data_IF_957860855749
#
_entry.id   IF_957860855749
#
_cell.length_a   1.000
_cell.length_b   1.000
_cell.length_c   1.000
_cell.angle_alpha   90.00
_cell.angle_beta   90.00
_cell.angle_gamma   90.00
#
_symmetry.space_group_name_H-M   'P 1'
#
loop_
_entity.id
_entity.type
_entity.pdbx_description
1 polymer ?
#
# COMPACT_ATOMS: atom_id res chain seq x y z
N UNK A 1 51.34 -26.65 -17.83
CA UNK A 1 51.05 -25.56 -16.65
C UNK A 1 49.77 -25.72 -16.33
N UNK A 2 49.20 -26.26 -15.12
CA UNK A 2 47.67 -26.41 -14.90
C UNK A 2 47.12 -25.38 -14.38
N UNK A 3 45.90 -25.59 -14.93
CA UNK A 3 44.79 -25.02 -15.03
C UNK A 3 43.37 -25.18 -14.10
N UNK A 4 42.66 -24.35 -13.21
CA UNK A 4 41.17 -24.19 -12.71
C UNK A 4 40.53 -23.61 -13.30
N UNK A 5 39.47 -24.05 -13.57
CA UNK A 5 38.45 -23.47 -13.93
C UNK A 5 37.71 -22.15 -13.01
N UNK A 6 37.19 -21.10 -13.06
CA UNK A 6 36.52 -20.34 -12.19
C UNK A 6 35.63 -20.58 -11.90
N UNK A 7 34.95 -20.64 -10.66
CA UNK A 7 33.48 -20.36 -10.26
C UNK A 7 32.64 -19.25 -10.76
N UNK A 8 31.76 -19.44 -11.03
CA UNK A 8 31.52 -17.94 -11.14
C UNK A 8 30.66 -17.00 -10.25
N UNK A 9 30.54 -17.63 -8.80
CA UNK A 9 30.91 -17.40 -7.17
C UNK A 9 32.03 -16.01 -7.08
N UNK A 10 32.99 -16.44 -8.07
CA UNK A 10 34.33 -15.55 -8.02
C UNK A 10 35.09 -14.76 -8.51
N UNK A 11 33.90 -14.42 -9.68
CA UNK A 11 34.57 -13.76 -9.98
C UNK A 11 33.95 -11.84 -10.32
N UNK A 12 34.73 -11.01 -10.13
CA UNK A 12 34.87 -9.54 -10.10
C UNK A 12 33.53 -9.43 -10.79
N UNK A 13 32.30 -8.06 -10.58
CA UNK A 13 31.96 -7.81 -10.92
C UNK A 13 32.28 -6.79 -12.70
N UNK A 14 33.29 -6.61 -12.67
CA UNK A 14 34.10 -6.33 -14.00
C UNK A 14 34.29 -7.52 -14.67
N UNK A 15 33.92 -8.76 -14.82
CA UNK A 15 34.19 -9.59 -15.89
C UNK A 15 33.36 -9.34 -17.18
N UNK A 16 33.94 -9.49 -18.38
CA UNK A 16 33.31 -8.45 -19.86
C UNK A 16 32.25 -9.28 -20.01
N UNK A 17 32.13 -10.97 -20.01
CA UNK A 17 31.31 -11.67 -20.63
C UNK A 17 30.85 -12.90 -19.26
N UNK A 18 29.55 -13.34 -18.76
CA UNK A 18 29.96 -14.33 -18.10
C UNK A 18 30.47 -15.38 -19.11
N UNK A 19 29.73 -15.32 -20.08
CA UNK A 19 29.71 -17.04 -20.84
C UNK A 19 31.70 -17.51 -21.29
N UNK A 20 32.12 -16.59 -20.70
CA UNK A 20 34.12 -16.62 -21.40
C UNK A 20 34.11 -18.11 -20.37
N UNK A 21 34.91 -19.17 -20.76
CA UNK A 21 35.78 -19.91 -19.59
C UNK A 21 37.21 -19.60 -19.07
N UNK A 22 36.66 -18.52 -18.30
CA UNK A 22 38.04 -18.13 -17.35
C UNK A 22 38.42 -19.11 -16.93
N UNK A 23 39.86 -19.47 -16.83
CA UNK A 23 40.42 -20.60 -16.20
C UNK A 23 41.73 -19.84 -15.25
N UNK A 24 41.72 -19.74 -13.69
CA UNK A 24 43.22 -19.37 -13.12
C UNK A 24 44.52 -20.19 -13.35
N UNK A 25 45.73 -19.97 -13.45
CA UNK A 25 46.72 -20.74 -13.50
C UNK A 25 46.61 -21.03 -12.34
N UNK A 26 47.19 -22.05 -11.98
CA UNK A 26 47.71 -23.12 -10.69
C UNK A 26 48.85 -22.32 -10.25
N UNK A 27 48.61 -21.89 -9.04
CA UNK A 27 50.40 -21.36 -8.43
C UNK A 27 50.51 -19.88 -8.56
N UNK A 28 49.25 -18.91 -9.47
CA UNK A 28 50.00 -17.90 -10.40
C UNK A 28 48.75 -16.97 -10.19
N UNK A 29 49.04 -15.29 -10.10
CA UNK A 29 47.92 -14.52 -9.98
C UNK A 29 47.03 -14.16 -11.56
N UNK A 30 47.25 -15.04 -11.76
CA UNK A 30 46.97 -14.59 -13.41
C UNK A 30 45.81 -15.08 -14.26
N UNK A 31 44.83 -14.84 -15.08
CA UNK A 31 43.73 -15.57 -15.56
C UNK A 31 43.65 -16.06 -17.32
N UNK A 32 43.28 -16.44 -17.89
CA UNK A 32 43.20 -16.46 -19.57
C UNK A 32 41.98 -17.38 -19.91
N UNK A 33 41.49 -16.74 -20.83
CA UNK A 33 39.98 -17.32 -21.02
C UNK A 33 40.27 -17.86 -22.38
N UNK A 34 39.85 -19.06 -22.42
CA UNK A 34 40.34 -20.01 -22.99
C UNK A 34 38.47 -20.58 -23.98
N UNK A 35 38.26 -19.24 -24.56
CA UNK A 35 36.86 -19.36 -25.54
C UNK A 35 35.99 -18.87 -24.42
N UNK A 36 34.43 -19.93 -25.19
CA UNK A 36 33.47 -19.58 -24.44
C UNK A 36 32.72 -21.12 -23.54
N UNK A 37 31.82 -21.03 -23.00
CA UNK A 37 31.39 -22.10 -22.10
C UNK A 37 30.04 -23.18 -22.81
N UNK A 38 30.41 -24.27 -22.74
CA UNK A 38 29.29 -25.12 -23.44
C UNK A 38 27.91 -23.83 -23.18
N UNK A 39 27.04 -23.95 -23.89
CA UNK A 39 25.52 -23.96 -24.12
C UNK A 39 24.80 -24.68 -23.19
N UNK A 40 24.28 -24.22 -22.10
CA UNK A 40 23.31 -24.63 -20.83
C UNK A 40 24.40 -24.94 -19.65
N UNK A 41 25.67 -23.93 -19.66
CA UNK A 41 26.16 -23.48 -18.64
C UNK A 41 25.49 -22.75 -17.60
N UNK A 42 25.14 -23.27 -16.37
CA UNK A 42 24.16 -21.92 -15.26
C UNK A 42 25.59 -20.53 -15.33
N UNK A 43 25.17 -19.24 -15.73
CA UNK A 43 25.44 -18.03 -15.42
C UNK A 43 25.58 -16.83 -14.71
N UNK A 44 24.94 -17.25 -13.45
CA UNK A 44 23.87 -16.79 -12.45
C UNK A 44 24.11 -17.34 -11.45
N UNK A 45 24.46 -16.61 -9.78
CA UNK A 45 24.25 -17.48 -8.89
C UNK A 45 22.81 -18.28 -8.38
N UNK A 46 21.98 -17.92 -9.02
CA UNK A 46 20.47 -18.71 -8.71
C UNK A 46 20.36 -19.60 -9.84
N UNK A 47 21.10 -19.96 -10.43
CA UNK A 47 20.76 -20.51 -12.07
C UNK A 47 19.54 -19.81 -12.61
N UNK A 48 19.12 -18.98 -12.76
CA UNK A 48 18.06 -18.27 -13.51
C UNK A 48 18.05 -18.06 -14.90
N UNK A 49 19.71 -18.35 -15.12
CA UNK A 49 20.62 -17.84 -16.12
C UNK A 49 21.48 -19.23 -16.82
N UNK A 50 21.66 -18.93 -18.30
CA UNK A 50 22.36 -19.92 -18.69
C UNK A 50 22.75 -19.42 -19.94
N UNK A 51 24.05 -19.95 -20.57
CA UNK A 51 24.97 -20.08 -21.58
C UNK A 51 24.28 -20.11 -22.67
N UNK A 52 23.65 -19.21 -23.97
CA UNK A 52 23.52 -19.71 -25.07
C UNK A 52 23.91 -19.25 -26.18
N UNK A 53 24.81 -19.61 -26.88
CA UNK A 53 25.47 -18.88 -27.99
C UNK A 53 26.53 -17.82 -27.45
N UNK A 54 27.40 -17.71 -26.64
CA UNK A 54 28.22 -16.96 -25.70
C UNK A 54 27.47 -15.62 -24.97
N UNK A 55 26.20 -16.09 -24.72
CA UNK A 55 25.35 -15.14 -24.26
C UNK A 55 24.74 -15.71 -23.13
N UNK A 56 24.72 -14.48 -21.53
CA UNK A 56 24.15 -15.39 -20.66
C UNK A 56 22.53 -14.64 -20.81
N UNK A 57 21.63 -15.64 -20.60
CA UNK A 57 19.85 -15.80 -20.79
C UNK A 57 19.26 -16.85 -19.74
N UNK A 58 17.90 -15.49 -19.30
CA UNK A 58 17.65 -16.11 -18.70
C UNK A 58 15.98 -16.43 -18.63
N UNK A 59 15.05 -17.47 -18.68
CA UNK A 59 14.00 -18.09 -18.85
C UNK A 59 12.93 -16.53 -18.17
N UNK A 60 12.44 -15.84 -19.28
CA UNK A 60 11.10 -14.86 -18.58
C UNK A 60 10.08 -15.96 -18.52
N UNK A 61 9.36 -14.74 -17.56
CA UNK A 61 7.71 -15.73 -16.87
C UNK A 61 7.16 -16.30 -17.86
N UNK A 62 6.83 -16.28 -19.04
CA UNK A 62 6.50 -16.85 -20.08
C UNK A 62 6.79 -18.16 -20.88
N UNK A 63 8.52 -18.55 -19.90
CA UNK A 63 8.71 -20.24 -19.87
C UNK A 63 10.39 -19.93 -20.78
N UNK A 64 9.99 -18.76 -21.46
CA UNK A 64 10.95 -18.84 -22.81
C UNK A 64 12.53 -18.37 -22.87
N UNK A 65 13.26 -18.63 -23.47
CA UNK A 65 15.25 -18.30 -23.16
C UNK A 65 15.28 -16.82 -23.43
N UNK A 66 15.65 -15.71 -22.88
CA UNK A 66 15.87 -14.58 -23.62
C UNK A 66 14.26 -13.75 -24.03
N UNK A 67 13.32 -14.56 -23.25
CA UNK A 67 12.29 -13.19 -24.28
C UNK A 67 12.46 -12.27 -23.04
N UNK A 68 12.63 -12.00 -22.57
CA UNK A 68 12.76 -10.63 -21.54
C UNK A 68 11.26 -10.64 -20.52
N UNK A 69 10.50 -11.56 -20.86
CA UNK A 69 9.15 -11.19 -20.43
C UNK A 69 9.61 -11.23 -18.67
N UNK A 70 8.20 -10.15 -17.80
CA UNK A 70 8.59 -10.05 -16.43
C UNK A 70 7.20 -10.40 -15.92
N UNK A 71 6.76 -11.33 -14.80
CA UNK A 71 5.86 -11.22 -14.26
C UNK A 71 5.61 -9.47 -13.78
N UNK A 72 4.26 -9.14 -14.02
CA UNK A 72 3.34 -8.06 -13.24
C UNK A 72 3.65 -8.04 -11.64
N UNK A 73 2.83 -7.11 -10.71
CA UNK A 73 3.31 -6.87 -9.50
C UNK A 73 2.28 -8.15 -8.66
N UNK A 74 1.35 -8.17 -9.68
CA UNK A 74 0.17 -9.15 -9.48
C UNK A 74 0.58 -10.67 -10.11
N UNK A 75 1.26 -11.10 -10.40
CA UNK A 75 2.54 -12.38 -10.73
C UNK A 75 1.76 -12.44 -11.99
N UNK A 76 1.18 -11.98 -12.72
CA UNK A 76 1.27 -12.31 -14.35
C UNK A 76 2.13 -12.02 -15.32
N UNK A 77 2.17 -12.48 -16.59
CA UNK A 77 3.69 -12.88 -17.07
C UNK A 77 3.02 -11.79 -18.39
N UNK A 78 3.64 -10.78 -18.56
CA UNK A 78 3.32 -9.90 -19.38
C UNK A 78 2.16 -8.72 -19.03
N UNK A 79 1.83 -9.12 -17.70
CA UNK A 79 0.60 -8.08 -17.24
C UNK A 79 0.64 -6.59 -16.73
N UNK A 80 -0.88 -6.25 -16.64
CA UNK A 80 -0.95 -4.96 -17.08
C UNK A 80 -0.97 -4.22 -15.35
N UNK A 81 -0.57 -4.99 -14.58
CA UNK A 81 -0.41 -4.27 -12.97
C UNK A 81 -1.91 -4.04 -12.90
N UNK A 82 -3.24 -4.49 -13.12
CA UNK A 82 -4.56 -4.43 -13.11
C UNK A 82 -5.32 -5.46 -12.46
N UNK A 83 -4.90 -6.43 -12.01
CA UNK A 83 -5.62 -7.51 -12.04
C UNK A 83 -5.22 -8.04 -10.33
N UNK A 84 -4.25 -7.13 -9.59
CA UNK A 84 -4.40 -7.13 -7.81
C UNK A 84 -4.17 -5.11 -7.53
N UNK A 85 -4.90 -5.63 -6.28
CA UNK A 85 -4.71 -4.43 -5.57
C UNK A 85 -3.78 -4.62 -4.21
N UNK A 86 -3.50 -3.31 -4.10
CA UNK A 86 -2.13 -2.71 -3.19
C UNK A 86 -2.70 -2.75 -1.71
N UNK A 87 -2.42 -3.14 -0.99
CA UNK A 87 -2.50 -3.18 0.55
C UNK A 87 -1.13 -2.73 1.51
N UNK A 88 -0.95 -1.16 2.05
CA UNK A 88 -0.63 -1.08 2.99
C UNK A 88 -0.90 -0.56 4.31
N UNK A 89 -0.27 -0.85 5.24
CA UNK A 89 -1.29 -0.34 6.85
C UNK A 89 0.10 0.04 7.82
N UNK A 90 -0.65 0.34 9.04
CA UNK A 90 0.10 0.34 10.07
C UNK A 90 -0.41 0.14 10.92
N UNK A 91 -0.11 -0.77 11.71
CA UNK A 91 -0.68 -1.29 13.49
C UNK A 91 0.24 -0.21 14.31
N UNK A 92 -0.80 0.30 15.24
CA UNK A 92 -0.17 1.22 16.30
C UNK A 92 -1.48 0.94 17.52
N UNK A 93 -1.52 -0.15 17.56
CA UNK A 93 -2.53 -0.58 19.03
C UNK A 93 -1.50 -0.82 20.24
N UNK A 94 -2.03 -0.07 21.11
CA UNK A 94 -0.97 0.00 22.15
C UNK A 94 -1.41 -0.68 23.24
N UNK A 95 -2.50 -1.38 23.07
CA UNK A 95 -3.17 -2.26 24.28
C UNK A 95 -2.58 -2.32 25.52
N UNK A 96 -2.73 -3.50 26.16
CA UNK A 96 -1.46 -3.79 27.45
C UNK A 96 -0.73 -4.18 26.87
N UNK A 97 0.99 -3.48 26.90
CA UNK A 97 1.81 -3.33 26.41
C UNK A 97 2.78 -4.45 26.33
N UNK A 98 2.54 -5.49 27.07
CA UNK A 98 3.06 -6.75 27.34
C UNK A 98 2.71 -7.80 26.79
N UNK A 99 2.90 -8.85 25.39
CA UNK A 99 2.50 -9.49 25.23
C UNK A 99 2.62 -9.77 23.65
N UNK A 100 1.98 -11.04 22.87
CA UNK A 100 1.74 -10.74 21.37
C UNK A 100 0.59 -10.39 21.38
N UNK A 101 0.39 -9.40 20.37
CA UNK A 101 -1.06 -8.78 19.02
C UNK A 101 -1.05 -9.81 17.93
N UNK A 102 -1.94 -9.43 17.87
CA UNK A 102 -2.39 -9.66 16.34
C UNK A 102 -2.43 -8.38 15.83
N UNK A 103 -1.91 -8.30 14.02
CA UNK A 103 -1.28 -7.22 13.43
C UNK A 103 -2.56 -7.34 12.27
N UNK A 104 -2.65 -8.27 11.89
CA UNK A 104 -3.37 -8.89 10.47
C UNK A 104 -3.11 -10.25 10.42
N UNK A 105 -4.08 -10.43 8.88
CA UNK A 105 -3.52 -12.02 8.34
C UNK A 105 -3.11 -11.36 7.06
N UNK A 106 -2.24 -12.29 6.62
CA UNK A 106 -1.55 -12.11 5.20
C UNK A 106 -2.42 -13.58 4.40
N UNK A 107 -3.62 -12.34 3.49
CA UNK A 107 -4.41 -13.81 3.23
C UNK A 107 -3.35 -14.39 1.72
N UNK A 108 -4.40 -15.89 2.04
CA UNK A 108 -3.22 -16.66 0.35
C UNK A 108 -3.87 -15.36 -0.56
N UNK A 109 -2.36 -15.87 -1.32
CA UNK A 109 -2.71 -15.22 -2.85
C UNK A 109 -1.45 -13.82 -2.58
N UNK A 110 -1.70 -13.71 -1.32
CA UNK A 110 -0.13 -12.26 -1.24
C UNK A 110 0.89 -12.40 -1.56
N UNK A 111 1.57 -10.92 -2.20
CA UNK A 111 2.22 -11.32 -3.52
C UNK A 111 3.39 -9.99 -3.19
N UNK A 112 4.85 -9.65 -3.18
CA UNK A 112 5.50 -8.68 -2.60
C UNK A 112 4.80 -8.45 -1.08
N UNK A 113 5.18 -9.11 0.02
CA UNK A 113 4.67 -8.89 1.41
C UNK A 113 6.20 -8.10 1.78
N UNK A 114 5.87 -7.13 2.04
CA UNK A 114 6.91 -6.47 2.80
C UNK A 114 6.17 -5.72 4.73
N UNK A 115 6.97 -6.12 5.82
CA UNK A 115 6.49 -5.87 6.82
C UNK A 115 7.69 -4.99 7.65
N UNK A 116 7.66 -4.08 8.35
CA UNK A 116 8.76 -3.41 9.27
C UNK A 116 8.10 -2.28 10.29
N UNK A 117 9.05 -2.57 11.12
CA UNK A 117 9.01 -2.01 12.15
C UNK A 117 10.16 -1.17 13.05
N UNK A 118 10.52 -0.32 13.98
CA UNK A 118 11.65 0.16 14.70
C UNK A 118 11.22 0.92 16.11
N UNK A 119 11.61 -0.56 16.74
CA UNK A 119 11.51 -0.12 18.33
C UNK A 119 12.10 -1.80 18.70
N UNK A 120 11.93 -2.00 20.08
CA UNK A 120 12.33 -3.15 20.66
C UNK A 120 11.48 -4.13 20.93
N UNK A 121 10.38 -4.08 20.31
CA UNK A 121 9.34 -5.13 19.64
C UNK A 121 9.95 -5.98 18.67
N UNK A 122 9.16 -7.12 18.93
CA UNK A 122 9.69 -8.05 18.15
C UNK A 122 8.68 -8.49 17.13
N UNK A 123 8.54 -8.52 15.58
CA UNK A 123 7.52 -9.17 14.47
C UNK A 123 7.45 -10.51 15.11
N UNK A 124 6.27 -11.21 14.61
CA UNK A 124 6.26 -12.74 14.88
C UNK A 124 4.93 -13.11 13.57
N UNK A 125 5.58 -14.53 13.25
CA UNK A 125 4.36 -14.80 11.84
C UNK A 125 4.23 -16.26 12.54
N UNK A 126 2.87 -16.60 12.30
CA UNK A 126 2.25 -17.70 12.60
C UNK A 126 1.84 -18.35 11.36
N UNK A 127 1.44 -19.83 11.56
CA UNK A 127 1.07 -20.37 10.50
C UNK A 127 -0.77 -21.06 10.79
N UNK A 128 -1.07 -21.23 9.83
CA UNK A 128 -2.85 -21.47 10.36
C UNK A 128 -3.07 -22.15 11.53
N UNK A 129 -2.09 -23.31 11.40
CA UNK A 129 -2.14 -24.13 12.42
C UNK A 129 -1.32 -24.15 13.96
N UNK A 130 -1.58 -22.51 14.08
CA UNK A 130 -0.42 -21.99 15.77
C UNK A 130 0.92 -22.07 15.47
N UNK A 131 1.62 -22.59 14.56
CA UNK A 131 3.09 -22.72 14.67
C UNK A 131 3.53 -21.62 14.36
N UNK A 132 4.27 -21.14 14.84
CA UNK A 132 5.51 -20.26 15.06
C UNK A 132 6.46 -20.31 13.67
N UNK A 133 6.76 -19.51 12.91
CA UNK A 133 7.84 -19.88 12.06
C UNK A 133 9.17 -18.39 12.25
N UNK A 134 8.55 -17.70 13.01
CA UNK A 134 9.77 -16.56 12.78
C UNK A 134 8.96 -16.25 14.86
N UNK A 135 10.05 -15.48 15.78
CA UNK A 135 9.57 -14.83 16.88
C UNK A 135 8.51 -15.69 18.01
N UNK A 136 8.82 -16.86 18.25
CA UNK A 136 7.68 -17.77 19.07
C UNK A 136 7.83 -17.78 20.09
N UNK A 137 7.31 -18.33 20.68
CA UNK A 137 7.28 -18.03 22.44
C UNK A 137 8.07 -17.55 23.33
N UNK A 138 8.53 -16.14 22.42
CA UNK A 138 8.99 -15.58 23.74
C UNK A 138 10.81 -15.44 23.20
N UNK A 139 11.14 -16.34 22.42
CA UNK A 139 12.45 -16.27 21.97
C UNK A 139 12.60 -15.88 20.84
N UNK A 140 13.53 -14.91 19.90
CA UNK A 140 13.99 -14.35 19.17
C UNK A 140 14.98 -15.69 18.26
N UNK A 141 14.34 -15.68 16.80
CA UNK A 141 14.78 -16.28 15.81
C UNK A 141 16.20 -15.25 15.07
N UNK A 142 16.89 -16.22 14.61
CA UNK A 142 18.13 -15.76 13.90
C UNK A 142 17.50 -14.77 12.88
N UNK A 143 17.97 -13.95 12.29
CA UNK A 143 18.20 -13.44 11.08
C UNK A 143 18.49 -14.68 9.68
N UNK A 144 17.42 -14.55 8.91
CA UNK A 144 17.88 -15.17 7.98
C UNK A 144 16.32 -15.63 6.93
N UNK A 145 16.93 -17.00 6.25
CA UNK A 145 15.22 -17.18 5.46
C UNK A 145 14.75 -18.37 5.93
N UNK A 146 13.02 -18.23 5.62
CA UNK A 146 12.08 -19.21 6.21
C UNK A 146 11.02 -19.24 4.97
N UNK A 147 11.23 -21.08 4.71
CA UNK A 147 10.52 -21.34 3.66
C UNK A 147 8.70 -21.47 4.80
N UNK A 148 7.63 -20.47 3.98
CA UNK A 148 6.45 -20.84 5.11
C UNK A 148 5.42 -20.62 3.95
N UNK A 149 3.82 -20.50 4.19
CA UNK A 149 2.96 -21.24 2.96
C UNK A 149 3.43 -20.67 1.89
N UNK A 150 4.31 -21.57 1.14
CA UNK A 150 4.91 -21.71 -0.40
C UNK A 150 5.90 -20.34 -0.33
N UNK A 151 6.18 -19.79 0.37
CA UNK A 151 7.20 -18.30 -0.09
C UNK A 151 8.34 -18.61 0.79
N UNK A 152 9.65 -18.11 0.03
CA UNK A 152 10.40 -17.55 1.56
C UNK A 152 9.74 -16.61 1.94
N UNK A 153 10.38 -16.50 3.05
CA UNK A 153 10.06 -15.43 3.80
C UNK A 153 11.51 -15.02 4.42
N UNK A 154 12.56 -13.41 3.99
CA UNK A 154 13.43 -13.09 4.46
C UNK A 154 13.71 -11.80 5.92
N UNK A 155 14.07 -12.45 7.03
CA UNK A 155 13.73 -11.86 8.02
C UNK A 155 15.23 -11.19 8.58
N UNK A 156 15.09 -10.35 8.63
CA UNK A 156 16.36 -9.08 8.79
C UNK A 156 16.38 -8.42 10.05
N UNK A 157 16.99 -8.39 11.10
CA UNK A 157 16.93 -7.84 12.28
C UNK A 157 18.35 -7.22 12.48
N UNK A 158 18.84 -5.86 12.39
CA UNK A 158 20.24 -4.96 11.77
C UNK A 158 20.53 -4.80 13.39
N UNK A 159 21.52 -4.31 13.61
CA UNK A 159 22.09 -4.12 14.53
C UNK A 159 21.30 -3.05 15.43
N UNK A 160 20.67 -1.96 14.26
CA UNK A 160 19.61 -0.71 15.08
C UNK A 160 18.47 -1.55 15.70
N UNK A 161 17.41 -0.52 15.89
CA UNK A 161 15.85 -1.17 16.11
C UNK A 161 15.32 -1.38 14.86
N UNK A 162 15.77 -1.33 13.91
CA UNK A 162 15.17 -2.08 12.38
C UNK A 162 15.01 -3.57 12.07
N UNK A 163 13.43 -3.76 12.27
CA UNK A 163 13.79 -4.92 12.10
C UNK A 163 12.11 -5.33 10.72
N UNK A 164 12.73 -6.25 9.51
CA UNK A 164 11.98 -6.43 8.81
C UNK A 164 11.52 -8.17 8.07
N UNK A 165 10.07 -8.21 7.82
CA UNK A 165 9.90 -9.00 6.85
C UNK A 165 9.65 -8.83 5.87
N UNK A 166 10.20 -9.80 4.23
CA UNK A 166 10.20 -9.64 3.32
C UNK A 166 9.93 -11.18 2.51
N UNK A 167 8.71 -10.82 1.45
CA UNK A 167 8.43 -12.35 0.87
C UNK A 167 8.01 -12.10 -0.65
N UNK A 168 8.53 -12.33 -1.24
CA UNK A 168 8.00 -12.18 -3.13
C UNK A 168 6.19 -12.79 -3.28
N UNK A 169 6.20 -14.39 -2.79
CA UNK A 169 4.99 -14.23 -2.87
C UNK A 169 4.75 -15.77 -4.09
N UNK A 170 3.42 -16.01 -4.58
CA UNK A 170 2.15 -15.66 -3.44
C UNK A 170 2.22 -16.70 -2.38
N UNK A 171 1.37 -16.75 -1.58
CA UNK A 171 1.20 -17.10 -0.15
C UNK A 171 0.36 -18.32 -0.70
N UNK A 172 0.62 -19.83 -0.23
CA UNK A 172 -0.66 -20.77 -0.53
C UNK A 172 -1.46 -20.71 0.46
N UNK A 173 -1.71 -20.20 1.55
CA UNK A 173 -2.28 -19.98 2.60
C UNK A 173 -2.30 -19.10 3.68
N UNK A 174 -2.93 -18.97 4.50
CA UNK A 174 -2.94 -17.51 5.34
C UNK A 174 -2.06 -18.03 6.34
N UNK A 175 -1.14 -16.40 6.51
CA UNK A 175 -0.62 -16.57 7.92
C UNK A 175 -0.64 -15.22 9.03
N UNK A 176 -0.58 -15.69 9.80
CA UNK A 176 -1.05 -14.63 11.21
C UNK A 176 0.24 -13.30 11.31
N UNK A 177 0.18 -12.53 10.99
CA UNK A 177 0.98 -11.28 11.86
C UNK A 177 1.21 -11.25 12.78
N UNK A 178 1.77 -10.72 13.77
CA UNK A 178 1.79 -10.38 15.19
C UNK A 178 2.74 -9.77 15.04
N UNK A 179 2.78 -9.03 16.69
CA UNK A 179 4.05 -8.24 17.12
C UNK A 179 4.05 -8.60 18.82
N UNK A 180 5.32 -8.82 19.06
CA UNK A 180 5.42 -9.16 20.91
C UNK A 180 5.94 -8.00 21.22
N UNK A 181 4.91 -7.48 21.74
CA UNK A 181 5.27 -5.75 22.56
C UNK A 181 5.99 -6.22 23.67
N UNK A 182 7.01 -5.43 23.60
CA UNK A 182 7.83 -5.27 24.92
C UNK A 182 7.60 -3.35 25.61
N UNK A 183 7.69 -3.00 24.48
CA UNK A 183 7.47 -1.45 24.48
C UNK A 183 5.97 -0.77 24.14
N UNK A 184 5.44 0.44 23.94
CA UNK A 184 5.04 1.06 23.35
C UNK A 184 4.85 0.76 21.55
N UNK A 185 3.93 0.70 20.81
CA UNK A 185 4.17 0.73 19.43
C UNK A 185 4.21 1.64 19.10
N UNK A 186 5.25 1.84 18.37
CA UNK A 186 5.63 3.36 17.34
C UNK A 186 4.81 2.82 15.64
N UNK A 187 4.50 1.68 15.40
CA UNK A 187 4.07 1.39 14.09
C UNK A 187 4.47 -0.06 14.08
N UNK A 188 3.84 -0.72 13.53
CA UNK A 188 4.12 -1.55 12.51
C UNK A 188 3.37 -1.57 11.34
N UNK A 189 4.27 -1.60 10.45
CA UNK A 189 4.21 -1.24 8.71
C UNK A 189 4.18 -2.54 8.09
N UNK A 190 3.06 -2.34 7.37
CA UNK A 190 3.23 -3.59 6.16
C UNK A 190 1.92 -3.50 4.84
N UNK A 191 3.08 -4.02 4.06
CA UNK A 191 2.12 -4.18 2.71
C UNK A 191 2.28 -5.40 1.91
N UNK A 192 1.83 -5.28 0.60
CA UNK A 192 1.07 -6.49 -0.16
C UNK A 192 0.75 -6.21 -1.03
N UNK A 193 0.51 -6.74 -2.44
CA UNK A 193 -0.49 -6.91 -3.57
C UNK A 193 -1.26 -8.35 -3.04
N UNK A 194 -2.82 -8.23 -3.63
CA UNK A 194 -3.63 -9.19 -3.37
C UNK A 194 -4.21 -9.34 -4.83
N UNK A 195 -4.87 -10.15 -4.83
CA UNK A 195 -5.76 -10.25 -6.31
C UNK A 195 -7.13 -9.88 -6.15
N UNK A 196 -7.61 -8.66 -7.23
CA UNK A 196 -8.86 -8.53 -6.60
C UNK A 196 -9.88 -9.22 -6.40
N UNK A 197 -10.00 -10.63 -6.92
CA UNK A 197 -11.32 -11.72 -6.17
C UNK A 197 -11.05 -11.94 -4.82
N UNK A 198 -10.11 -11.74 -4.38
CA UNK A 198 -9.74 -12.16 -2.72
C UNK A 198 -9.30 -11.25 -1.99
N UNK A 199 -9.64 -9.95 -2.66
CA UNK A 199 -9.40 -8.68 -1.68
C UNK A 199 -10.71 -8.34 -0.89
N UNK A 200 -11.90 -8.29 -1.19
CA UNK A 200 -13.20 -8.44 -0.34
C UNK A 200 -13.19 -9.19 0.64
N UNK A 201 -13.44 -10.45 0.67
CA UNK A 201 -13.04 -11.58 1.53
C UNK A 201 -12.46 -11.23 2.62
N UNK A 202 -11.02 -11.05 2.17
CA UNK A 202 -9.86 -10.55 3.33
C UNK A 202 -10.26 -8.83 4.06
N UNK A 203 -10.68 -8.24 3.18
CA UNK A 203 -11.51 -7.31 4.01
C UNK A 203 -12.66 -7.47 5.29
N UNK A 204 -13.75 -8.41 4.63
CA UNK A 204 -14.59 -8.42 5.67
C UNK A 204 -14.02 -9.67 6.87
N UNK A 205 -13.11 -10.48 6.53
CA UNK A 205 -12.22 -10.90 7.74
C UNK A 205 -11.61 -10.42 8.39
N UNK A 206 -10.88 -9.29 8.24
CA UNK A 206 -9.82 -8.40 8.66
C UNK A 206 -11.07 -7.59 9.63
N UNK A 207 -12.00 -6.88 9.07
CA UNK A 207 -12.99 -6.15 9.97
C UNK A 207 -13.64 -7.64 11.10
N UNK A 208 -13.91 -8.61 10.71
CA UNK A 208 -14.56 -9.23 11.70
C UNK A 208 -13.71 -9.47 12.94
N UNK A 209 -12.53 -9.37 12.65
CA UNK A 209 -11.47 -9.94 13.17
C UNK A 209 -10.80 -8.61 14.29
N UNK A 210 -11.21 -7.28 14.38
CA UNK A 210 -11.04 -6.36 14.71
C UNK A 210 -9.61 -5.38 14.09
N UNK A 211 -9.10 -6.25 13.68
CA UNK A 211 -7.89 -5.86 12.80
C UNK A 211 -7.69 -4.41 12.56
N UNK A 212 -7.06 -3.20 12.39
CA UNK A 212 -7.51 -2.12 12.58
C UNK A 212 -6.33 -1.73 10.58
N UNK A 213 -7.38 -2.05 9.89
CA UNK A 213 -7.06 -1.67 8.21
C UNK A 213 -6.99 -0.47 7.93
N UNK A 214 -5.87 0.02 7.83
CA UNK A 214 -5.32 1.63 7.10
C UNK A 214 -4.53 1.35 5.70
N UNK A 215 -4.91 1.88 4.77
CA UNK A 215 -4.24 1.77 3.43
C UNK A 215 -3.25 2.57 2.75
N UNK A 216 -2.12 1.97 1.64
CA UNK A 216 -1.24 2.68 0.96
C UNK A 216 -0.65 4.03 0.96
N UNK A 217 0.47 4.69 0.75
CA UNK A 217 0.91 5.56 0.05
C UNK A 217 1.51 5.21 -1.07
N UNK A 218 1.29 5.41 -2.11
CA UNK A 218 2.36 5.86 -3.64
C UNK A 218 3.29 6.80 -3.28
N UNK A 219 4.63 6.70 -3.19
CA UNK A 219 5.33 8.22 -4.03
C UNK A 219 5.72 8.22 -5.09
N UNK A 220 4.96 9.19 -5.86
CA UNK A 220 5.49 9.63 -7.41
C UNK A 220 6.59 10.95 -7.41
N UNK A 221 7.35 11.11 -8.64
CA UNK A 221 7.97 12.33 -8.69
C UNK A 221 7.60 13.23 -9.47
N UNK A 222 7.92 14.73 -9.08
CA UNK A 222 7.60 15.50 -9.57
C UNK A 222 8.58 15.77 -11.03
N UNK A 223 7.88 15.86 -12.14
CA UNK A 223 8.35 17.41 -12.61
C UNK A 223 7.09 17.56 -13.38
N UNK A 224 6.94 19.07 -12.91
CA UNK A 224 6.56 20.32 -14.24
C UNK A 224 5.55 20.61 -14.85
N UNK A 225 4.45 22.15 -14.85
CA UNK A 225 3.70 21.95 -15.75
C UNK A 225 4.31 22.98 -16.91
N UNK A 226 4.18 23.16 -18.37
CA UNK A 226 4.09 24.05 -18.73
C UNK A 226 2.63 24.58 -19.20
N UNK A 227 2.60 25.89 -19.64
CA UNK A 227 1.38 26.66 -19.32
C UNK A 227 1.14 26.85 -21.07
N UNK A 228 0.08 27.37 -21.75
CA UNK A 228 -1.10 27.85 -22.28
C UNK A 228 -0.22 28.52 -24.07
N UNK A 229 -1.50 28.99 -24.55
CA UNK A 229 -2.44 29.66 -24.65
C UNK A 229 -3.42 29.78 -25.56
N UNK A 230 -4.44 30.27 -24.95
CA UNK A 230 -5.57 31.06 -25.12
C UNK A 230 -6.60 31.44 -26.02
N UNK A 231 -7.85 31.34 -26.27
CA UNK A 231 -8.41 32.55 -26.67
C UNK A 231 -10.05 32.30 -25.90
N UNK A 232 -10.72 34.07 -25.42
CA UNK A 232 -11.62 34.15 -24.52
C UNK A 232 -12.58 34.59 -25.35
N UNK A 233 -14.34 34.21 -25.23
CA UNK A 233 -15.16 35.19 -25.46
C UNK A 233 -15.91 35.20 -24.23
N UNK A 234 -16.41 36.60 -23.55
CA UNK A 234 -16.59 37.04 -22.65
C UNK A 234 -18.12 37.23 -22.80
N UNK A 235 -19.28 37.50 -21.67
CA UNK A 235 -19.83 38.23 -21.59
C UNK A 235 -21.48 37.51 -20.59
N UNK A 236 -22.09 38.17 -19.20
CA UNK A 236 -21.37 39.62 -18.82
C UNK A 236 -21.45 39.08 -17.31
N UNK A 237 -20.59 40.72 -16.80
CA UNK A 237 -20.59 40.40 -15.18
C UNK A 237 -22.13 40.85 -14.54
N UNK A 238 -22.66 40.22 -13.55
CA UNK A 238 -23.86 40.61 -12.84
C UNK A 238 -22.67 41.06 -11.41
N UNK A 239 -22.85 41.93 -10.94
CA UNK A 239 -21.50 42.16 -9.19
C UNK A 239 -22.98 42.38 -8.51
N UNK A 240 -22.39 40.91 -7.15
CA UNK A 240 -22.69 41.07 -6.10
C UNK A 240 -22.71 40.10 -5.22
N UNK A 241 -22.11 40.38 -3.88
CA UNK A 241 -20.81 40.35 -3.56
C UNK A 241 -20.55 38.72 -3.29
N UNK A 242 -19.31 38.28 -3.09
CA UNK A 242 -18.29 37.54 -2.78
C UNK A 242 -18.62 37.31 -1.25
N UNK A 243 -20.16 37.67 -0.33
CA UNK A 243 -19.75 37.09 0.76
C UNK A 243 -21.31 36.07 1.00
N UNK A 244 -20.60 34.60 1.08
CA UNK A 244 -21.45 33.66 1.85
C UNK A 244 -21.53 34.20 3.32
N UNK A 245 -22.99 34.29 3.62
CA UNK A 245 -23.08 34.53 4.67
C UNK A 245 -22.71 33.28 6.24
N UNK A 246 -22.45 33.28 7.72
CA UNK A 246 -22.07 32.54 8.33
C UNK A 246 -22.42 31.39 8.04
N UNK A 247 -22.27 29.81 8.04
CA UNK A 247 -22.77 28.80 8.03
C UNK A 247 -23.63 29.09 9.81
N UNK A 248 -24.89 27.98 10.01
CA UNK A 248 -25.30 28.04 11.27
C UNK A 248 -24.29 26.91 12.07
N UNK A 249 -24.56 27.33 13.68
CA UNK A 249 -23.97 26.75 14.36
C UNK A 249 -23.98 25.40 14.54
N UNK A 250 -23.29 24.09 14.35
CA UNK A 250 -23.39 22.97 14.13
C UNK A 250 -22.60 22.55 14.89
N UNK A 251 -22.02 22.69 16.33
CA UNK A 251 -20.81 22.26 16.89
C UNK A 251 -21.37 21.15 18.13
N UNK A 252 -21.06 20.52 18.84
CA UNK A 252 -21.46 19.56 19.55
C UNK A 252 -21.16 18.02 19.12
N UNK A 253 -21.53 17.39 20.38
CA UNK A 253 -21.68 15.53 20.32
C UNK A 253 -22.76 15.23 19.86
N UNK A 254 -24.38 15.66 19.83
CA UNK A 254 -25.67 15.40 19.11
C UNK A 254 -25.22 15.37 17.63
N UNK A 255 -25.06 17.03 17.11
CA UNK A 255 -24.63 16.90 15.69
C UNK A 255 -23.84 15.93 14.93
N UNK A 256 -22.39 15.50 15.77
CA UNK A 256 -21.25 14.23 15.24
C UNK A 256 -22.36 13.45 15.04
N UNK A 257 -23.07 12.81 16.27
CA UNK A 257 -23.43 11.49 16.49
C UNK A 257 -24.50 11.59 14.94
N UNK A 258 -25.46 12.63 14.75
CA UNK A 258 -26.57 12.33 14.00
C UNK A 258 -25.67 12.04 12.89
N UNK A 259 -24.97 13.08 12.37
CA UNK A 259 -24.00 12.95 11.05
C UNK A 259 -23.54 11.59 10.68
N UNK A 260 -22.70 11.03 11.72
CA UNK A 260 -21.92 10.11 11.38
C UNK A 260 -22.48 8.96 11.47
N UNK A 261 -23.97 8.63 12.17
CA UNK A 261 -24.91 7.17 11.94
C UNK A 261 -25.32 7.74 10.95
N UNK A 262 -26.08 8.84 10.53
CA UNK A 262 -26.94 9.16 9.38
C UNK A 262 -25.64 9.02 8.01
N UNK A 263 -24.63 8.82 7.95
CA UNK A 263 -23.83 8.98 6.56
C UNK A 263 -23.22 7.57 6.36
N UNK A 264 -23.12 7.44 4.66
CA UNK A 264 -23.00 6.11 4.31
C UNK A 264 -21.44 6.22 4.32
N UNK A 265 -20.89 7.12 4.25
CA UNK A 265 -19.04 7.49 4.58
C UNK A 265 -19.01 8.46 5.37
N UNK A 266 -17.61 8.30 6.57
CA UNK A 266 -17.09 9.45 7.21
C UNK A 266 -15.56 9.02 6.55
N UNK A 267 -14.72 10.18 6.03
CA UNK A 267 -13.89 10.05 6.43
C UNK A 267 -13.32 11.63 6.02
N UNK A 268 -12.10 11.28 6.76
CA UNK A 268 -10.64 12.55 6.44
C UNK A 268 -10.22 12.59 5.04
N UNK A 269 -10.38 14.26 4.32
CA UNK A 269 -10.08 14.59 3.34
C UNK A 269 -9.54 15.53 3.20
N UNK A 270 -8.41 16.27 2.28
CA UNK A 270 -8.01 16.72 1.95
C UNK A 270 -8.40 17.50 0.91
N UNK A 271 -9.46 18.83 0.57
CA UNK A 271 -9.83 19.69 -0.53
C UNK A 271 -8.75 20.12 -1.43
N UNK A 272 -8.79 19.21 -2.65
CA UNK A 272 -7.97 19.72 -3.84
C UNK A 272 -8.19 21.13 -4.28
N UNK A 273 -9.26 21.55 -4.67
CA UNK A 273 -9.99 22.24 -5.45
C UNK A 273 -11.68 22.34 -5.48
N UNK A 274 -12.18 23.60 -5.63
CA UNK A 274 -13.78 23.71 -5.30
C UNK A 274 -14.21 24.41 -6.66
N UNK A 275 -15.19 23.87 -6.83
CA UNK A 275 -15.85 24.35 -8.33
C UNK A 275 -17.72 24.43 -8.25
N UNK A 276 -17.59 25.43 -8.29
CA UNK A 276 -18.91 26.64 -7.72
C UNK A 276 -19.67 26.52 -9.14
N UNK A 277 -21.04 26.32 -9.17
CA UNK A 277 -21.91 27.01 -9.89
C UNK A 277 -22.92 27.10 -9.22
N UNK A 278 -24.09 27.58 -9.85
CA UNK A 278 -25.12 28.36 -9.03
C UNK A 278 -26.39 27.84 -8.40
N UNK A 279 -25.76 25.90 -8.44
CA UNK A 279 -27.16 25.71 -7.66
C UNK A 279 -26.26 24.43 -6.67
N UNK A 280 -24.98 23.83 -6.90
CA UNK A 280 -23.90 23.03 -6.93
C UNK A 280 -22.69 23.30 -6.20
N UNK A 281 -22.20 23.50 -5.74
CA UNK A 281 -20.51 23.49 -5.42
C UNK A 281 -19.76 22.41 -5.54
N UNK A 282 -18.77 21.87 -6.79
CA UNK A 282 -18.32 20.08 -6.47
C UNK A 282 -17.13 20.47 -5.74
N UNK A 283 -16.22 19.86 -4.78
CA UNK A 283 -15.17 19.71 -4.37
C UNK A 283 -14.82 18.77 -4.85
N UNK A 284 -13.28 18.98 -5.48
CA UNK A 284 -12.55 17.77 -5.65
C UNK A 284 -11.59 17.40 -4.20
N UNK A 285 -11.34 16.06 -3.62
CA UNK A 285 -11.12 15.56 -2.59
C UNK A 285 -9.89 14.56 -2.86
N UNK A 286 -8.81 14.56 -2.17
CA UNK A 286 -8.26 13.60 -2.00
C UNK A 286 -8.34 12.81 -0.56
N UNK A 287 -8.92 11.60 -0.19
CA UNK A 287 -8.92 10.94 0.99
C UNK A 287 -7.94 10.58 0.81
N UNK A 288 -7.88 10.72 2.59
CA UNK A 288 -6.55 10.33 3.17
C UNK A 288 -6.82 9.43 4.22
N UNK A 289 -8.11 9.27 5.02
CA UNK A 289 -8.56 8.27 5.97
C UNK A 289 -10.03 7.76 6.40
N UNK A 290 -10.24 6.42 6.27
CA UNK A 290 -11.80 6.58 6.30
C UNK A 290 -12.16 5.63 7.81
N UNK A 291 -13.31 6.76 8.13
CA UNK A 291 -13.74 6.24 9.30
C UNK A 291 -15.11 5.40 9.33
N UNK A 292 -15.92 5.39 8.51
CA UNK A 292 -17.16 4.58 7.67
C UNK A 292 -17.22 4.70 6.49
N UNK A 293 -17.24 3.85 5.73
CA UNK A 293 -17.86 3.49 4.22
C UNK A 293 -18.77 2.24 4.03
N UNK A 294 -19.82 2.71 2.97
CA UNK A 294 -20.44 1.47 2.88
C UNK A 294 -20.11 0.58 1.24
N UNK A 295 -19.38 1.43 1.18
CA UNK A 295 -18.57 1.20 -0.70
C UNK A 295 -17.21 1.56 -0.88
N UNK A 296 -15.84 1.00 -1.80
CA UNK A 296 -15.31 1.59 -1.98
C UNK A 296 -15.03 2.98 -2.30
N UNK A 297 -14.20 4.04 -1.83
CA UNK A 297 -14.23 5.08 -1.78
C UNK A 297 -12.62 5.06 -3.14
N UNK A 298 -12.69 6.15 -3.91
CA UNK A 298 -10.90 6.04 -4.41
C UNK A 298 -10.16 7.43 -3.93
N UNK A 299 -9.28 7.05 -4.26
CA UNK A 299 -7.92 7.86 -3.32
C UNK A 299 -8.42 9.86 -3.83
N UNK A 300 -9.14 9.89 -4.97
CA UNK A 300 -9.55 10.72 -5.52
C UNK A 300 -11.07 10.35 -5.91
N UNK A 301 -11.97 11.99 -5.08
CA UNK A 301 -13.60 11.82 -4.90
C UNK A 301 -13.67 13.19 -5.42
N UNK A 302 -14.83 13.14 -5.94
CA UNK A 302 -15.42 14.42 -5.79
C UNK A 302 -16.80 14.41 -5.00
N UNK A 303 -16.89 15.50 -4.20
CA UNK A 303 -17.73 15.32 -2.94
C UNK A 303 -18.83 16.96 -3.34
N UNK A 304 -20.03 16.50 -3.63
CA UNK A 304 -20.95 17.85 -4.12
C UNK A 304 -21.68 18.19 -2.71
N UNK A 305 -21.74 19.39 -3.04
CA UNK A 305 -22.52 20.50 -1.59
C UNK A 305 -23.72 21.33 -2.27
N UNK A 306 -25.18 21.48 -2.09
CA UNK A 306 -26.16 22.00 -1.96
C UNK A 306 -25.80 23.65 -2.61
N UNK A 307 -25.71 24.19 -3.34
CA UNK A 307 -25.96 25.79 -3.67
C UNK A 307 -24.38 26.37 -4.08
N UNK A 308 -24.22 27.52 -4.35
CA UNK A 308 -23.04 28.03 -4.55
C UNK A 308 -22.05 28.74 -3.31
N UNK A 309 -22.77 29.11 -2.33
CA UNK A 309 -22.39 28.73 -0.78
C UNK A 309 -22.83 28.07 -0.27
N UNK A 310 -22.40 26.98 -0.24
CA UNK A 310 -22.27 25.53 0.73
C UNK A 310 -21.76 25.60 2.32
N UNK A 311 -22.98 25.16 3.33
CA UNK A 311 -22.84 25.23 4.41
C UNK A 311 -22.53 23.89 5.32
N UNK A 312 -21.91 23.21 5.54
CA UNK A 312 -20.64 24.08 5.64
C UNK A 312 -19.47 23.97 4.66
N UNK A 313 -18.79 25.46 4.50
CA UNK A 313 -18.26 25.78 3.43
C UNK A 313 -16.69 25.38 3.82
N UNK A 314 -15.89 24.48 2.37
CA UNK A 314 -14.62 23.94 2.48
C UNK A 314 -13.63 24.99 1.61
N UNK A 315 -12.57 25.03 2.33
CA UNK A 315 -11.38 25.74 2.03
C UNK A 315 -10.68 24.76 0.90
N UNK A 316 -9.65 25.36 -0.39
CA UNK A 316 -9.13 24.69 -0.83
C UNK A 316 -7.69 24.24 0.26
N UNK A 317 -6.87 23.09 -0.11
CA UNK A 317 -6.12 22.93 1.01
C UNK A 317 -5.72 22.57 1.98
N UNK A 318 -7.18 22.87 2.42
CA UNK A 318 -7.23 22.38 4.14
C UNK A 318 -7.99 21.13 4.17
N UNK A 319 -7.48 20.09 5.73
CA UNK A 319 -7.76 18.84 5.40
C UNK A 319 -9.43 19.01 6.63
N UNK A 320 -10.16 18.21 6.57
CA UNK A 320 -11.74 17.79 6.98
C UNK A 320 -11.83 16.42 6.82
N UNK A 321 -12.97 16.66 8.21
CA UNK A 321 -13.66 15.03 8.77
C UNK A 321 -14.68 15.28 7.90
N UNK A 322 -15.71 14.55 6.99
CA UNK A 322 -16.39 14.94 5.87
C UNK A 322 -17.65 13.67 6.26
N UNK A 323 -18.57 13.92 6.62
CA UNK A 323 -19.83 12.66 6.39
C UNK A 323 -20.92 13.37 5.50
N UNK A 324 -20.66 12.00 4.42
CA UNK A 324 -21.13 11.76 2.81
C UNK A 324 -22.37 10.91 2.83
N UNK A 325 -22.97 11.13 1.95
CA UNK A 325 -24.09 10.55 1.92
C UNK A 325 -23.98 9.54 0.38
N UNK A 326 -23.94 8.57 0.32
CA UNK A 326 -23.91 7.96 -1.52
C UNK A 326 -25.67 8.26 -1.78
N UNK A 327 -25.58 9.55 -3.05
CA UNK A 327 -27.10 9.24 -3.86
C UNK A 327 -27.00 8.69 -5.46
N UNK A 328 -27.72 7.78 -6.01
CA UNK A 328 -27.88 7.60 -6.89
C UNK A 328 -28.69 7.60 -7.15
N UNK A 329 -28.95 8.01 -8.53
CA UNK A 329 -29.75 8.66 -9.32
C UNK A 329 -30.85 7.41 -10.06
N UNK A 330 -32.52 7.23 -9.53
CA UNK A 330 -33.63 6.25 -10.01
C UNK A 330 -33.18 5.37 -11.10
N UNK A 331 -32.50 6.54 -12.42
CA UNK A 331 -32.37 5.74 -13.40
C UNK A 331 -30.47 5.33 -13.57
N UNK A 332 -29.91 5.22 -12.13
CA UNK A 332 -28.72 4.77 -12.32
C UNK A 332 -27.57 5.50 -12.89
N UNK A 333 -27.87 6.53 -13.44
CA UNK A 333 -27.11 7.32 -14.28
C UNK A 333 -26.24 8.27 -13.51
N UNK A 334 -26.51 8.46 -12.56
CA UNK A 334 -25.79 9.54 -11.40
C UNK A 334 -24.85 8.73 -10.25
N UNK A 335 -24.28 8.63 -9.52
CA UNK A 335 -23.48 8.20 -8.60
C UNK A 335 -23.03 8.76 -7.89
N UNK A 336 -22.84 9.71 -6.88
CA UNK A 336 -22.76 11.01 -6.55
C UNK A 336 -22.38 10.54 -4.71
N UNK A 337 -21.34 11.32 -4.29
CA UNK A 337 -21.32 11.99 -2.75
C UNK A 337 -21.52 12.89 -2.55
N UNK A 338 -23.11 12.96 -1.45
CA UNK A 338 -23.31 14.56 -0.89
C UNK A 338 -23.21 14.74 0.03
N UNK A 339 -22.51 16.16 0.42
CA UNK A 339 -22.36 16.45 1.54
C UNK A 339 -23.37 17.27 2.20
N UNK A 340 -24.38 17.06 2.67
CA UNK A 340 -25.75 17.85 2.56
C UNK A 340 -25.42 19.08 3.89
N UNK A 341 -26.87 19.98 3.54
CA UNK A 341 -26.76 21.61 3.83
C UNK A 341 -26.79 21.37 5.55
N UNK A 342 -26.03 21.85 6.90
CA UNK A 342 -25.63 21.78 7.86
C UNK A 342 -24.98 20.52 8.25
N UNK A 343 -24.64 19.51 7.14
CA UNK A 343 -23.77 18.49 7.33
C UNK A 343 -22.74 18.59 8.14
N UNK A 344 -21.73 17.61 8.10
CA UNK A 344 -20.81 17.60 8.91
C UNK A 344 -19.48 17.30 8.55
N UNK A 345 -18.90 18.61 8.48
CA UNK A 345 -17.58 19.50 8.20
C UNK A 345 -16.73 19.87 9.00
N UNK A 346 -15.62 19.31 9.56
CA UNK A 346 -14.92 20.27 10.46
C UNK A 346 -13.34 20.19 10.11
N UNK A 347 -12.87 20.99 9.90
CA UNK A 347 -11.79 21.05 10.24
C UNK A 347 -10.49 20.13 10.85
N UNK A 348 -10.18 19.24 9.99
CA UNK A 348 -8.96 18.12 10.72
C UNK A 348 -8.60 18.57 11.91
N UNK A 349 -8.50 17.45 12.82
CA UNK A 349 -7.35 18.22 14.28
C UNK A 349 -7.51 16.55 14.82
N UNK A 350 -6.69 16.37 15.89
CA UNK A 350 -6.39 15.05 16.56
C UNK A 350 -7.23 15.09 17.89
N UNK A 351 -7.94 16.05 18.05
CA UNK A 351 -9.29 16.17 19.15
C UNK A 351 -10.34 15.87 18.10
N UNK A 352 -10.37 16.22 16.41
CA UNK A 352 -11.32 15.72 15.84
C UNK A 352 -11.72 14.28 15.75
N UNK A 353 -10.36 13.60 15.22
CA UNK A 353 -10.52 12.59 14.90
C UNK A 353 -10.88 11.39 16.46
N UNK A 354 -9.97 11.95 17.69
CA UNK A 354 -10.73 11.39 18.81
C UNK A 354 -12.04 11.06 19.27
N UNK A 355 -12.74 12.26 18.76
CA UNK A 355 -14.27 12.84 18.53
C UNK A 355 -15.04 11.56 17.95
N UNK A 356 -14.75 11.69 16.92
CA UNK A 356 -15.06 10.55 15.50
C UNK A 356 -14.83 9.42 15.89
N UNK A 357 -13.85 8.89 16.52
CA UNK A 357 -13.89 7.37 16.89
C UNK A 357 -14.66 7.12 17.90
N UNK A 358 -14.71 8.12 18.78
CA UNK A 358 -16.34 7.99 20.50
C UNK A 358 -17.05 7.84 19.16
N UNK A 359 -17.60 8.51 17.78
CA UNK A 359 -18.90 8.29 17.36
C UNK A 359 -19.12 6.92 16.69
N UNK A 360 -17.72 6.54 15.93
CA UNK A 360 -18.14 5.43 15.56
C UNK A 360 -18.23 3.85 16.80
N UNK A 361 -17.54 3.78 17.77
CA UNK A 361 -18.31 3.08 18.15
C UNK A 361 -19.61 2.85 18.98
N UNK A 362 -19.94 4.35 18.99
CA UNK A 362 -21.93 3.97 19.17
C UNK A 362 -22.64 3.89 17.78
N UNK A 363 -21.99 3.71 16.48
CA UNK A 363 -22.96 3.53 15.12
C UNK A 363 -21.72 3.27 14.65
N UNK A 364 -21.82 1.59 14.95
CA UNK A 364 -21.49 0.19 13.92
C UNK A 364 -21.81 0.72 12.57
N UNK A 365 -21.33 0.09 11.23
CA UNK A 365 -21.50 0.35 10.02
C UNK A 365 -22.32 -0.69 9.67
#
# INVERSE_FOLDING_TARGET
MSWRPRAHSSLPSSAPNLCDLNCLAEGHAFYHSFGRVLDGTPCTPEAQGLCIAGRCLSAGCDGLLGSGAVEDRCGLCGGANDSCLFVQRVFRDAGAFAGYWNVTLIPKGARHIRVAQSSHNYLALVERDGRYVINGDGVPSSPGTYETAGTRVVYTRGVGLEETLQASGPTSQELLLQVLLREPNPGVHFEFWLPRERYGPFQAQAQALGWPLRQPQPREVEPQLAETPVVREAIPARDAPDSCGPCPDSRGRAHRLLHYCGSDFVFQARVLGRHRQAQETRYEVRILLIYKNRSPLRTREYVWAPGHCPCPSLAPHREYLLAARRVVSPDGTQDRLLLPHAGYARLWSPAEESRVHLAARRCPV
#
